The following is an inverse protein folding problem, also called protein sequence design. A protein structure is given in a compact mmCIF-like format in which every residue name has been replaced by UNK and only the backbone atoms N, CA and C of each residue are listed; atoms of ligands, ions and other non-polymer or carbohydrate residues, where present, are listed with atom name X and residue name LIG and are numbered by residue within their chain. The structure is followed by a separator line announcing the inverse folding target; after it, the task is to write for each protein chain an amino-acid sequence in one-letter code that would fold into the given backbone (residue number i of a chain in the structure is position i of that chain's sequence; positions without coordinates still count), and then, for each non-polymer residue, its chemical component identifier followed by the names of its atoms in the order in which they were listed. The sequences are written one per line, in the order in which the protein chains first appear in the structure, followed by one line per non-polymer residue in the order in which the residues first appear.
data_IF_210727150919
#
_entry.id   IF_210727150919
#
_cell.length_a   1.000
_cell.length_b   1.000
_cell.length_c   1.000
_cell.angle_alpha   90.00
_cell.angle_beta   90.00
_cell.angle_gamma   90.00
#
_symmetry.space_group_name_H-M   'P 1'
#
loop_
_entity.id
_entity.type
_entity.pdbx_description
1 polymer ?
#
# COMPACT_ATOMS: atom_id res chain seq x y z
N UNK A 1 -2.70 -18.67 23.09
CA UNK A 1 -2.99 -16.78 24.01
C UNK A 1 -3.45 -16.63 22.30
N UNK A 2 -4.53 -16.26 22.38
CA UNK A 2 -4.79 -15.17 20.93
C UNK A 2 -4.45 -14.07 20.88
N UNK A 3 -3.55 -13.49 19.74
CA UNK A 3 -3.31 -12.46 19.26
C UNK A 3 -4.29 -11.08 18.77
N UNK A 4 -4.30 -10.13 20.09
CA UNK A 4 -5.30 -9.19 19.84
C UNK A 4 -4.85 -8.35 18.47
N UNK A 5 -5.94 -7.48 18.12
CA UNK A 5 -6.10 -6.56 16.94
C UNK A 5 -4.24 -5.85 16.99
N UNK A 6 -4.14 -5.15 18.47
CA UNK A 6 -3.03 -4.37 18.66
C UNK A 6 -1.63 -4.83 18.72
N UNK A 7 -1.56 -6.31 19.35
CA UNK A 7 -0.76 -7.11 19.24
C UNK A 7 0.11 -6.82 17.24
N UNK A 8 -0.88 -6.89 16.53
CA UNK A 8 -0.10 -7.04 15.09
C UNK A 8 0.40 -5.36 14.66
N UNK A 9 -0.95 -4.57 15.04
CA UNK A 9 -0.51 -3.30 14.66
C UNK A 9 1.08 -2.61 15.42
N UNK A 10 1.41 -3.40 16.33
CA UNK A 10 2.75 -3.23 17.09
C UNK A 10 3.93 -4.44 16.75
N UNK A 11 3.22 -4.93 16.28
CA UNK A 11 4.55 -6.37 15.44
C UNK A 11 4.84 -5.46 13.92
N UNK A 12 3.82 -5.19 13.41
CA UNK A 12 4.51 -4.38 12.39
C UNK A 12 5.25 -2.88 12.26
N UNK A 13 4.94 -1.80 13.89
CA UNK A 13 5.58 -1.24 13.64
C UNK A 13 7.07 -0.97 14.39
N UNK A 14 6.84 -2.38 15.23
CA UNK A 14 8.70 -2.76 15.53
C UNK A 14 9.48 -3.28 14.54
N UNK A 15 8.15 -3.92 13.28
CA UNK A 15 9.43 -4.12 12.03
C UNK A 15 9.74 -3.31 11.55
N UNK A 16 8.60 -2.28 11.24
CA UNK A 16 9.39 -0.66 10.16
C UNK A 16 10.19 -0.26 11.19
N UNK A 17 10.45 -0.17 12.15
CA UNK A 17 11.50 0.65 13.37
C UNK A 17 12.47 -0.35 13.10
N UNK A 18 12.86 -1.89 12.97
CA UNK A 18 13.57 -2.59 12.95
C UNK A 18 14.30 -2.55 11.30
N UNK A 19 13.64 -2.53 10.26
CA UNK A 19 14.02 -2.67 9.25
C UNK A 19 15.29 -1.22 8.75
N UNK A 20 14.10 0.29 9.51
CA UNK A 20 15.20 1.37 9.06
C UNK A 20 16.12 1.40 9.91
N UNK A 21 16.47 1.00 11.10
CA UNK A 21 17.96 1.18 11.78
C UNK A 21 18.65 0.04 11.13
N UNK A 22 18.67 -1.01 10.45
CA UNK A 22 19.17 -1.84 9.87
C UNK A 22 19.80 -1.46 8.78
N UNK A 23 18.80 -0.43 7.52
CA UNK A 23 18.95 0.21 6.45
C UNK A 23 20.24 1.70 7.18
N UNK A 24 19.86 2.10 8.17
CA UNK A 24 20.84 3.27 8.78
C UNK A 24 22.48 3.40 8.67
N UNK A 25 21.93 1.91 9.35
CA UNK A 25 23.31 1.69 10.12
C UNK A 25 24.41 0.49 9.57
N UNK A 26 23.68 -0.27 8.43
CA UNK A 26 24.19 -1.38 7.35
C UNK A 26 24.46 -1.91 8.54
N UNK A 27 24.01 -2.40 9.73
CA UNK A 27 23.74 -3.61 10.57
C UNK A 27 23.61 -5.25 9.76
N UNK A 28 24.22 -6.00 8.98
CA UNK A 28 23.44 -7.34 8.79
C UNK A 28 22.95 -8.64 9.43
N UNK A 29 23.73 -8.36 10.91
CA UNK A 29 23.28 -9.34 11.51
C UNK A 29 22.96 -8.33 13.13
N UNK A 30 21.41 -8.24 13.64
CA UNK A 30 21.91 -7.30 14.79
C UNK A 30 21.03 -8.39 15.79
N UNK A 31 21.51 -8.33 16.85
CA UNK A 31 21.00 -8.90 18.15
C UNK A 31 19.57 -8.66 18.77
N UNK A 32 18.69 -8.82 19.31
CA UNK A 32 17.73 -7.98 20.07
C UNK A 32 18.24 -7.23 21.14
N UNK A 33 19.42 -6.70 21.61
CA UNK A 33 19.83 -6.09 22.86
C UNK A 33 20.36 -4.89 21.96
N UNK A 34 20.84 -5.09 20.52
CA UNK A 34 20.63 -3.88 19.45
C UNK A 34 20.01 -3.11 19.22
N UNK A 35 18.67 -3.39 18.64
CA UNK A 35 17.73 -2.94 18.44
C UNK A 35 16.81 -2.38 19.47
N UNK A 36 16.85 -3.00 20.90
CA UNK A 36 16.73 -2.54 21.73
C UNK A 36 16.29 -1.54 21.90
N UNK A 37 17.48 -0.55 21.85
CA UNK A 37 17.65 0.85 22.28
C UNK A 37 16.60 1.71 21.53
N UNK A 38 16.67 1.53 20.48
CA UNK A 38 16.44 2.00 19.68
C UNK A 38 14.63 2.09 19.58
N UNK A 39 13.87 1.12 19.58
CA UNK A 39 12.77 0.54 19.86
C UNK A 39 12.40 0.97 20.76
N UNK A 40 13.24 1.49 22.13
CA UNK A 40 12.44 2.06 23.07
C UNK A 40 12.77 3.31 23.31
N UNK A 41 13.82 3.50 22.73
CA UNK A 41 13.75 5.33 22.03
C UNK A 41 12.46 5.70 21.90
N UNK A 42 12.12 5.08 20.74
CA UNK A 42 10.88 5.36 19.84
C UNK A 42 9.47 5.04 20.56
N UNK A 43 9.12 4.63 22.31
CA UNK A 43 8.23 4.41 22.43
C UNK A 43 7.85 2.86 21.74
N UNK A 44 7.77 2.31 21.39
CA UNK A 44 7.30 1.00 20.58
C UNK A 44 7.67 -0.18 21.10
N UNK A 45 8.37 -0.44 22.59
CA UNK A 45 8.42 -1.41 23.26
C UNK A 45 9.10 -1.00 24.81
N UNK A 46 8.25 -1.32 26.43
CA UNK A 46 8.81 -0.64 27.28
C UNK A 46 10.00 -1.11 27.57
N UNK A 47 10.56 -0.38 28.52
CA UNK A 47 12.31 -0.12 29.17
C UNK A 47 12.26 -0.70 30.22
N UNK A 48 12.86 -1.95 30.13
CA UNK A 48 12.92 -3.42 31.23
C UNK A 48 14.44 -3.09 31.60
N UNK A 49 14.87 -3.41 33.01
CA UNK A 49 16.36 -3.69 33.27
C UNK A 49 16.89 -5.02 33.32
N UNK A 50 16.11 -5.79 31.89
CA UNK A 50 16.47 -6.74 31.73
C UNK A 50 17.13 -6.55 29.57
N UNK A 51 17.23 -5.70 29.75
CA UNK A 51 17.27 -5.23 28.01
C UNK A 51 16.52 -6.02 26.98
N UNK A 52 15.19 -5.78 27.14
CA UNK A 52 14.32 -6.54 26.25
C UNK A 52 13.51 -7.14 26.74
N UNK A 53 13.59 -8.29 27.76
CA UNK A 53 12.70 -9.24 28.61
C UNK A 53 11.37 -9.15 27.87
N UNK A 54 10.82 -8.01 28.00
CA UNK A 54 9.34 -8.12 26.99
C UNK A 54 8.68 -7.79 25.96
N UNK A 55 10.40 -7.77 25.06
CA UNK A 55 10.41 -7.50 23.91
C UNK A 55 10.77 -8.95 23.64
N UNK A 56 11.61 -10.14 24.17
CA UNK A 56 11.80 -11.31 23.55
C UNK A 56 10.31 -12.25 24.15
N UNK A 57 9.50 -11.87 25.31
CA UNK A 57 8.26 -12.40 25.23
C UNK A 57 7.35 -12.29 24.21
N UNK A 58 7.54 -10.46 23.87
CA UNK A 58 6.21 -10.49 22.51
C UNK A 58 6.99 -11.27 21.07
N UNK A 59 8.26 -11.18 20.65
CA UNK A 59 8.86 -12.13 19.79
C UNK A 59 8.01 -14.11 19.48
N UNK A 60 8.71 -14.35 21.32
CA UNK A 60 7.94 -15.92 21.41
C UNK A 60 6.71 -15.94 21.61
N UNK A 61 5.81 -14.98 21.48
CA UNK A 61 4.47 -14.46 21.63
C UNK A 61 3.73 -14.57 19.76
N UNK A 62 4.48 -14.32 19.16
CA UNK A 62 4.27 -14.11 17.86
C UNK A 62 4.81 -15.62 17.01
N UNK A 63 5.89 -15.73 17.77
CA UNK A 63 6.26 -17.08 17.26
C UNK A 63 5.36 -18.40 17.98
N UNK A 64 5.01 -18.37 18.80
CA UNK A 64 3.94 -19.31 18.63
C UNK A 64 2.66 -19.00 18.30
N UNK A 65 2.43 -17.88 18.38
CA UNK A 65 1.11 -17.99 16.87
C UNK A 65 1.10 -18.07 15.61
N UNK A 66 3.13 -18.46 15.05
CA UNK A 66 2.88 -18.88 13.83
C UNK A 66 2.92 -17.53 12.63
N UNK A 67 3.06 -16.50 13.02
CA UNK A 67 2.72 -14.97 12.58
C UNK A 67 4.14 -14.01 12.34
N UNK A 68 5.35 -14.50 12.85
CA UNK A 68 6.11 -13.58 13.36
C UNK A 68 6.69 -13.37 11.93
N UNK A 69 7.20 -14.21 11.13
CA UNK A 69 7.42 -14.45 9.75
C UNK A 69 7.21 -13.33 8.78
N UNK A 70 5.76 -13.26 9.20
CA UNK A 70 4.51 -12.19 8.17
C UNK A 70 4.26 -10.49 9.08
N UNK A 71 4.89 -10.59 10.35
CA UNK A 71 5.13 -9.28 10.40
C UNK A 71 5.98 -8.83 10.98
N UNK A 72 7.16 -9.25 10.88
CA UNK A 72 8.78 -9.14 10.87
C UNK A 72 9.24 -9.94 10.43
N UNK A 73 9.12 -9.67 9.08
CA UNK A 73 10.36 -10.99 8.30
C UNK A 73 11.57 -10.30 8.40
N UNK A 74 12.37 -9.43 8.65
CA UNK A 74 13.50 -9.09 9.08
C UNK A 74 13.98 -10.70 10.38
N UNK A 75 13.18 -10.83 11.17
CA UNK A 75 13.31 -11.45 12.66
C UNK A 75 13.60 -13.04 12.03
N UNK A 76 14.74 -13.51 13.01
CA UNK A 76 14.85 -14.71 12.83
C UNK A 76 14.86 -15.28 14.11
N UNK A 77 15.12 -16.72 14.21
CA UNK A 77 15.63 -17.20 16.12
C UNK A 77 16.19 -18.78 15.58
N UNK A 78 17.54 -18.95 16.18
CA UNK A 78 17.78 -19.82 16.77
C UNK A 78 17.82 -20.93 18.43
N UNK A 79 17.54 -21.81 17.94
CA UNK A 79 17.75 -22.28 19.64
C UNK A 79 18.82 -22.99 20.33
N UNK A 80 19.37 -22.24 21.17
CA UNK A 80 20.65 -22.65 22.40
C UNK A 80 20.49 -24.17 22.52
N UNK A 81 21.51 -24.36 22.76
CA UNK A 81 21.50 -25.80 23.67
C UNK A 81 20.56 -25.94 25.10
N UNK A 82 20.40 -24.81 25.95
CA UNK A 82 19.60 -24.56 27.06
C UNK A 82 17.96 -24.36 26.66
N UNK A 83 17.69 -24.27 25.75
CA UNK A 83 16.28 -24.58 25.07
C UNK A 83 15.62 -22.76 24.77
N UNK A 84 16.76 -22.20 24.76
CA UNK A 84 16.45 -20.24 25.12
C UNK A 84 16.23 -19.74 23.74
N UNK A 85 15.23 -19.10 22.97
CA UNK A 85 15.36 -18.90 21.98
C UNK A 85 16.38 -16.99 21.95
N UNK A 86 17.45 -17.36 21.21
CA UNK A 86 18.08 -16.38 20.26
C UNK A 86 17.66 -15.41 19.20
N UNK A 87 17.43 -14.32 19.10
CA UNK A 87 16.87 -13.75 18.20
C UNK A 87 17.43 -12.63 17.79
N UNK A 88 18.08 -12.67 16.25
CA UNK A 88 18.38 -12.09 14.87
C UNK A 88 17.64 -11.72 14.14
N UNK A 89 17.87 -10.23 13.70
CA UNK A 89 17.85 -9.01 12.89
C UNK A 89 18.48 -9.17 11.78
N UNK A 90 18.09 -9.22 10.41
CA UNK A 90 18.69 -9.23 9.32
C UNK A 90 18.05 -8.47 8.20
N UNK A 91 18.62 -7.26 7.40
CA UNK A 91 18.19 -6.77 6.50
C UNK A 91 16.91 -7.43 5.30
N UNK A 92 16.00 -7.24 5.33
CA UNK A 92 15.16 -7.89 4.63
C UNK A 92 15.10 -6.83 3.71
N UNK A 93 15.59 -7.93 2.20
CA UNK A 93 15.51 -7.74 0.84
C UNK A 93 14.12 -7.39 0.37
N UNK A 94 12.81 -7.82 0.81
CA UNK A 94 11.53 -7.27 0.82
C UNK A 94 11.85 -5.93 0.83
N UNK A 95 11.96 -4.98 0.29
CA UNK A 95 11.16 -3.67 0.12
C UNK A 95 9.81 -3.75 0.79
N UNK A 96 10.02 -2.41 1.71
CA UNK A 96 9.02 -2.58 3.03
C UNK A 96 8.02 -2.05 1.62
N UNK A 97 7.17 -2.58 1.13
CA UNK A 97 6.27 -1.70 0.74
C UNK A 97 4.99 -1.71 1.54
N UNK A 98 4.88 -0.65 1.85
CA UNK A 98 3.56 -0.09 2.84
C UNK A 98 2.68 -1.00 2.64
N UNK A 99 2.77 -1.86 3.91
CA UNK A 99 1.48 -2.52 3.99
C UNK A 99 0.23 -1.42 4.19
N UNK A 100 0.12 -0.84 3.16
CA UNK A 100 -0.94 -0.14 3.79
C UNK A 100 -2.44 -1.23 2.69
N UNK A 101 -3.11 -2.24 3.61
CA UNK A 101 -3.94 -3.09 3.63
C UNK A 101 -3.69 -4.17 2.15
N UNK A 102 -2.98 -5.50 2.57
CA UNK A 102 -3.15 -6.41 1.84
C UNK A 102 -4.02 -7.44 2.62
N UNK A 103 -5.39 -6.94 2.52
CA UNK A 103 -6.52 -8.28 2.01
C UNK A 103 -5.81 -8.70 0.31
N UNK A 104 -5.77 -9.88 0.07
CA UNK A 104 -5.31 -10.55 -0.68
C UNK A 104 -6.19 -9.92 -2.31
N UNK A 105 -4.94 -9.22 -3.18
CA UNK A 105 -5.24 -9.22 -4.23
C UNK A 105 -3.94 -9.16 -4.81
N UNK A 106 -3.43 -9.71 -5.35
CA UNK A 106 -2.48 -9.82 -6.48
C UNK A 106 -2.39 -9.09 -7.21
N UNK A 107 -1.82 -8.22 -7.09
CA UNK A 107 -1.48 -7.05 -7.99
C UNK A 107 -1.46 -7.70 -9.37
N UNK A 108 -2.13 -7.88 -10.33
CA UNK A 108 -2.45 -7.92 -11.86
C UNK A 108 -1.64 -6.61 -12.45
N UNK A 109 -0.39 -7.36 -12.98
CA UNK A 109 0.32 -6.37 -13.25
C UNK A 109 -0.15 -6.41 -14.77
N UNK A 110 -1.37 -5.33 -15.43
CA UNK A 110 -1.81 -5.26 -16.05
C UNK A 110 -1.02 -4.83 -17.53
N UNK A 111 0.12 -5.49 -17.76
CA UNK A 111 0.34 -5.47 -19.22
C UNK A 111 -0.61 -4.74 -20.56
N UNK A 112 -0.53 -3.60 -20.60
CA UNK A 112 -1.04 -2.87 -21.71
C UNK A 112 -1.55 -3.87 -23.18
N UNK A 113 -2.44 -3.97 -23.92
CA UNK A 113 -2.96 -4.64 -24.27
C UNK A 113 -2.32 -3.80 -26.03
N UNK A 114 -1.80 -2.84 -25.86
CA UNK A 114 -1.29 -2.26 -26.77
C UNK A 114 -0.05 -2.05 -26.76
N UNK A 115 0.46 -1.45 -28.01
CA UNK A 115 2.21 -0.75 -27.90
C UNK A 115 2.23 0.40 -27.25
N UNK A 116 3.43 1.07 -26.46
CA UNK A 116 3.27 1.82 -25.86
C UNK A 116 3.06 3.32 -26.52
N UNK A 117 3.78 3.06 -27.81
CA UNK A 117 3.78 4.48 -28.99
C UNK A 117 2.05 4.60 -28.85
N UNK A 118 1.24 3.54 -29.35
CA UNK A 118 -0.27 3.41 -29.63
C UNK A 118 -1.16 4.37 -28.59
N UNK A 119 -0.53 3.82 -27.03
CA UNK A 119 -1.36 4.73 -25.78
C UNK A 119 -0.78 5.79 -25.88
N UNK A 120 0.63 6.55 -25.84
CA UNK A 120 1.21 8.09 -25.98
C UNK A 120 0.08 8.62 -26.94
N UNK A 121 -0.36 7.74 -28.32
CA UNK A 121 -0.78 8.78 -29.40
C UNK A 121 -2.29 8.64 -28.67
N UNK A 122 -3.18 7.91 -28.39
CA UNK A 122 -4.26 7.93 -27.29
C UNK A 122 -4.42 9.12 -26.48
N UNK A 123 -3.50 8.81 -25.36
CA UNK A 123 -3.78 9.63 -24.66
C UNK A 123 -3.64 11.63 -25.17
N UNK A 124 -2.65 11.41 -25.92
CA UNK A 124 -2.40 12.66 -26.50
C UNK A 124 -3.63 13.22 -27.30
N UNK A 125 -4.67 12.14 -28.05
CA UNK A 125 -6.47 12.43 -28.55
C UNK A 125 -6.90 12.39 -27.35
N UNK A 126 -6.86 12.00 -26.29
CA UNK A 126 -7.83 12.07 -25.76
C UNK A 126 -7.93 13.19 -23.95
N UNK A 127 -6.61 13.95 -24.26
CA UNK A 127 -6.25 14.68 -23.04
C UNK A 127 -6.38 15.84 -23.55
N UNK A 128 -7.01 16.42 -24.80
CA UNK A 128 -8.03 17.55 -25.09
C UNK A 128 -9.19 17.59 -24.93
N UNK A 129 -9.71 16.38 -24.56
CA UNK A 129 -11.26 15.78 -24.06
C UNK A 129 -11.36 16.08 -22.27
N UNK A 130 -10.02 16.10 -21.76
CA UNK A 130 -10.15 15.74 -20.27
C UNK A 130 -9.92 17.42 -20.15
N UNK A 131 -9.28 17.82 -21.17
CA UNK A 131 -9.01 19.37 -20.67
C UNK A 131 -10.55 20.04 -20.50
N UNK A 132 -11.64 20.21 -21.79
CA UNK A 132 -12.79 20.33 -21.52
C UNK A 132 -13.62 20.12 -20.54
N UNK A 133 -13.07 19.07 -19.59
CA UNK A 133 -14.16 18.64 -18.74
C UNK A 133 -14.39 19.48 -17.80
N UNK A 134 -15.31 20.02 -17.12
CA UNK A 134 -15.57 20.96 -15.88
C UNK A 134 -14.88 21.17 -14.78
N UNK A 135 -14.48 21.84 -14.17
CA UNK A 135 -13.93 21.96 -12.60
C UNK A 135 -15.01 22.29 -11.95
N UNK A 136 -15.23 21.98 -10.58
CA UNK A 136 -15.62 22.42 -9.34
C UNK A 136 -14.97 23.71 -8.92
N UNK A 137 -15.79 24.55 -8.74
CA UNK A 137 -14.94 26.26 -8.22
C UNK A 137 -16.17 26.30 -6.81
N UNK A 138 -16.85 25.32 -6.80
CA UNK A 138 -17.78 25.52 -5.49
C UNK A 138 -16.98 25.21 -3.75
N UNK A 139 -16.19 23.98 -4.29
CA UNK A 139 -15.81 23.14 -2.86
C UNK A 139 -14.75 23.64 -2.35
N UNK A 140 -15.11 24.12 -1.06
CA UNK A 140 -13.69 24.29 0.23
C UNK A 140 -13.27 23.00 -0.01
N UNK A 141 -11.89 22.70 0.15
CA UNK A 141 -10.59 21.90 0.54
C UNK A 141 -10.40 21.39 1.26
N UNK A 142 -10.36 20.58 2.35
CA UNK A 142 -9.75 20.60 3.76
C UNK A 142 -8.36 20.09 3.11
N UNK A 143 -7.22 20.38 4.21
CA UNK A 143 -5.96 19.92 3.98
C UNK A 143 -5.41 19.15 3.38
N UNK A 144 -6.13 18.03 3.85
CA UNK A 144 -5.90 16.26 3.55
C UNK A 144 -6.39 16.11 2.11
N UNK A 145 -7.19 16.85 1.50
CA UNK A 145 -8.02 16.63 0.08
C UNK A 145 -7.10 17.80 -0.84
N UNK A 146 -6.61 18.66 -0.21
CA UNK A 146 -5.21 19.55 -0.88
C UNK A 146 -4.06 18.66 -1.41
N UNK A 147 -3.73 18.28 0.26
CA UNK A 147 -2.19 17.31 -0.39
C UNK A 147 -2.77 16.24 -1.45
N UNK A 148 -3.88 15.84 -1.73
CA UNK A 148 -4.38 14.57 -2.48
C UNK A 148 -4.22 15.47 -3.92
N UNK A 149 -5.04 15.91 -4.04
CA UNK A 149 -5.07 16.83 -5.13
C UNK A 149 -3.79 17.39 -6.12
N UNK A 150 -2.66 17.46 -4.73
CA UNK A 150 -0.95 18.31 -5.81
C UNK A 150 -0.67 16.32 -6.88
N UNK A 151 -1.36 15.56 -6.59
CA UNK A 151 -0.97 14.54 -7.38
C UNK A 151 -1.65 14.30 -8.75
N UNK A 152 -3.20 14.12 -8.01
CA UNK A 152 -4.35 13.82 -8.61
C UNK A 152 -5.01 15.12 -8.75
N UNK A 153 -5.26 16.13 -9.79
CA UNK A 153 -5.70 17.77 -9.89
C UNK A 153 -7.09 17.58 -9.67
N UNK A 154 -7.90 16.32 -10.41
CA UNK A 154 -9.14 16.38 -10.73
C UNK A 154 -9.71 15.12 -9.50
N UNK A 155 -9.04 15.33 -7.95
CA UNK A 155 -9.50 14.36 -7.39
C UNK A 155 -10.72 14.99 -6.89
N UNK A 156 -11.63 14.22 -6.61
CA UNK A 156 -13.05 15.53 -5.53
C UNK A 156 -13.91 16.05 -6.81
N UNK A 157 -14.18 15.83 -7.92
CA UNK A 157 -14.52 16.38 -9.25
C UNK A 157 -15.91 15.78 -9.63
N UNK A 158 -16.94 15.65 -9.82
CA UNK A 158 -18.05 14.74 -10.07
C UNK A 158 -17.54 13.96 -11.35
N UNK A 159 -18.09 13.34 -12.27
CA UNK A 159 -17.93 11.86 -13.00
C UNK A 159 -18.97 12.33 -13.59
N UNK A 160 -18.77 13.37 -14.87
CA UNK A 160 -20.19 13.10 -16.37
C UNK A 160 -20.04 12.08 -17.29
N UNK A 161 -21.00 11.87 -18.03
CA UNK A 161 -21.12 11.20 -18.74
C UNK A 161 -20.24 11.22 -19.79
N UNK A 162 -20.04 12.35 -20.38
CA UNK A 162 -18.08 12.47 -21.10
C UNK A 162 -17.17 12.17 -20.26
N UNK A 163 -16.83 12.22 -18.95
CA UNK A 163 -15.69 11.44 -18.35
C UNK A 163 -16.20 9.87 -18.40
N UNK A 164 -17.38 9.57 -18.11
CA UNK A 164 -17.30 8.15 -18.26
C UNK A 164 -17.18 7.58 -19.83
N UNK A 165 -17.48 7.93 -20.51
CA UNK A 165 -17.11 7.35 -22.23
C UNK A 165 -15.79 8.02 -22.47
N UNK A 166 -14.96 8.70 -21.97
CA UNK A 166 -13.66 8.57 -22.16
C UNK A 166 -12.91 7.08 -21.26
N UNK A 167 -13.02 6.96 -19.77
CA UNK A 167 -13.21 6.12 -19.05
C UNK A 167 -12.70 4.65 -19.71
N UNK A 168 -14.43 4.49 -20.35
CA UNK A 168 -14.36 3.42 -20.95
C UNK A 168 -13.95 3.07 -22.50
N UNK A 169 -14.09 3.83 -23.18
CA UNK A 169 -12.97 3.91 -24.07
C UNK A 169 -11.83 3.64 -24.28
N UNK A 170 -10.51 4.58 -23.20
CA UNK A 170 -9.38 4.18 -23.39
C UNK A 170 -9.05 2.91 -22.44
N UNK A 171 -9.87 2.60 -21.65
CA UNK A 171 -9.84 1.18 -20.61
C UNK A 171 -9.94 -0.04 -21.55
N UNK A 172 -10.95 0.20 -22.36
CA UNK A 172 -11.44 -0.95 -23.74
C UNK A 172 -9.80 -1.40 -24.81
N UNK A 173 -9.25 -0.39 -24.84
CA UNK A 173 -8.59 0.13 -25.72
C UNK A 173 -7.00 -0.60 -25.69
N UNK A 174 -6.57 -0.13 -23.83
CA UNK A 174 -5.29 -0.30 -23.17
C UNK A 174 -5.41 -1.66 -22.21
N UNK A 175 -6.62 -1.52 -21.83
CA UNK A 175 -6.49 -2.17 -20.64
C UNK A 175 -5.82 -2.71 -19.48
N UNK A 176 -5.18 -0.54 -19.50
CA UNK A 176 -4.04 -0.39 -18.15
C UNK A 176 -4.84 0.66 -16.97
N UNK A 177 -5.39 0.07 -16.16
CA UNK A 177 -6.23 1.16 -14.98
C UNK A 177 -5.11 2.28 -14.79
N UNK A 178 -3.73 2.23 -14.68
CA UNK A 178 -2.87 3.55 -14.59
C UNK A 178 -2.69 4.04 -15.67
N UNK A 179 -3.16 3.72 -16.85
CA UNK A 179 -3.19 4.95 -18.00
C UNK A 179 -4.32 5.41 -17.53
N UNK A 180 -5.64 5.05 -17.39
CA UNK A 180 -6.62 5.62 -17.48
C UNK A 180 -6.44 6.56 -16.61
N UNK A 181 -6.21 6.18 -14.75
CA UNK A 181 -5.60 6.79 -14.24
C UNK A 181 -5.30 8.55 -14.20
N UNK A 182 -4.29 8.33 -14.72
CA UNK A 182 -3.33 9.14 -15.05
C UNK A 182 -3.82 10.36 -16.13
N UNK A 183 -4.27 9.92 -17.53
CA UNK A 183 -4.87 10.73 -17.98
C UNK A 183 -6.51 11.18 -17.70
N UNK A 184 -7.39 10.91 -16.75
CA UNK A 184 -8.13 11.64 -16.21
C UNK A 184 -7.53 12.20 -14.49
N UNK A 185 -6.50 12.54 -14.51
CA UNK A 185 -5.81 13.03 -13.17
C UNK A 185 -6.59 12.41 -12.00
N UNK A 186 -7.19 10.78 -12.37
CA UNK A 186 -7.96 10.68 -10.49
C UNK A 186 -6.46 9.71 -9.86
N UNK A 187 -7.21 9.25 -8.99
CA UNK A 187 -6.61 8.21 -7.81
C UNK A 187 -6.90 6.64 -8.60
N UNK A 188 -5.86 5.44 -8.96
CA UNK A 188 -6.53 4.53 -9.49
C UNK A 188 -7.33 3.81 -8.72
N UNK A 189 -7.49 3.82 -7.34
CA UNK A 189 -8.61 2.76 -6.68
C UNK A 189 -10.25 3.60 -7.33
N UNK A 190 -9.97 5.09 -7.43
CA UNK A 190 -11.32 5.51 -7.80
C UNK A 190 -12.09 4.96 -9.39
N UNK A 191 -11.10 5.48 -10.53
CA UNK A 191 -10.60 4.92 -11.22
C UNK A 191 -11.80 3.30 -11.60
N UNK A 192 -10.89 2.31 -10.89
CA UNK A 192 -11.32 1.06 -10.49
C UNK A 192 -12.94 0.73 -10.50
N UNK A 193 -12.94 1.29 -9.12
CA UNK A 193 -14.80 1.44 -8.69
C UNK A 193 -15.70 1.92 -9.99
N UNK A 194 -15.29 2.91 -10.64
CA UNK A 194 -15.70 3.50 -11.91
C UNK A 194 -15.84 2.69 -12.91
N UNK A 195 -15.07 1.66 -13.13
CA UNK A 195 -14.97 1.05 -14.40
C UNK A 195 -15.99 -0.27 -13.61
N UNK A 196 -16.17 -0.41 -12.60
CA UNK A 196 -17.10 -1.71 -12.31
C UNK A 196 -18.83 -0.94 -12.51
N UNK A 197 -18.58 -0.02 -12.10
CA UNK A 197 -19.83 0.69 -11.97
C UNK A 197 -20.71 0.94 -13.42
N UNK A 198 -19.47 1.51 -14.19
CA UNK A 198 -19.79 1.92 -15.61
C UNK A 198 -20.95 0.61 -16.20
N UNK A 199 -20.04 -0.49 -15.84
CA UNK A 199 -20.33 -1.79 -16.50
C UNK A 199 -21.73 -2.37 -16.16
N UNK A 200 -22.26 -1.77 -15.10
CA UNK A 200 -23.54 -2.18 -14.40
C UNK A 200 -24.56 -1.07 -15.42
N UNK A 201 -24.48 -0.02 -15.34
CA UNK A 201 -24.77 0.93 -16.35
C UNK A 201 -25.65 1.16 -17.78
N UNK A 202 -24.70 0.20 -18.73
CA UNK A 202 -24.51 0.31 -20.15
C UNK A 202 -25.39 -1.57 -20.37
N UNK A 203 -25.98 -2.29 -19.31
CA UNK A 203 -26.78 -2.94 -19.83
C UNK A 203 -28.41 -3.03 -19.55
N UNK A 204 -28.58 -2.08 -19.33
CA UNK A 204 -30.37 -2.09 -18.90
C UNK A 204 -30.71 -1.11 -20.06
N UNK A 205 -30.17 -0.57 -21.31
CA UNK A 205 -30.39 0.44 -22.38
C UNK A 205 -30.79 -0.96 -23.43
N UNK A 206 -31.28 -1.97 -22.62
CA UNK A 206 -31.21 -3.21 -24.47
C UNK A 206 -31.82 -4.11 -24.24
N UNK A 207 -32.87 -3.71 -23.15
CA UNK A 207 -34.40 -4.34 -23.23
C UNK A 207 -35.64 -3.88 -23.02
N UNK A 208 -35.48 -2.64 -24.17
CA UNK A 208 -36.53 -2.19 -24.61
C UNK A 208 -36.48 -2.08 -26.13
N UNK A 209 -36.51 -2.88 -26.79
CA UNK A 209 -37.21 -3.01 -27.93
C UNK A 209 -37.63 -4.42 -28.78
#
# INVERSE_FOLDING_TARGET
MDLSHEDFQKAKRIGEAIQEFLLQTGMKDARSTDVYEILARKGLIEKDRHNGYHFRQFLKKLKDANVLSQLIPQCTFTTNDKGENEWHFHTSIKKAGNSANTGKQATIIHKPAMSQEDISRLLQEESVNVEMLPVRTDKIYTTQELSIRKNYPRAFEYWTDKEYAILDRVYMQCKNLDVVAALLMRQPHIVRDKIGSSRMSGFEDQLEN
#
